data_IF_047867764406
#
_entry.id   IF_047867764406
#
_cell.length_a   1.000
_cell.length_b   1.000
_cell.length_c   1.000
_cell.angle_alpha   90.00
_cell.angle_beta   90.00
_cell.angle_gamma   90.00
#
_symmetry.space_group_name_H-M   'P 1'
#
loop_
_entity.id
_entity.type
_entity.pdbx_description
1 polymer ?
#
# COMPACT_ATOMS: atom_id res chain seq x y z
N UNK A 1 -9.34 39.12 37.59
CA UNK A 1 -8.69 38.80 36.50
C UNK A 1 -8.21 37.37 36.01
N UNK A 2 -9.35 36.52 35.54
CA UNK A 2 -9.48 35.64 35.73
C UNK A 2 -9.44 34.82 34.34
N UNK A 3 -9.13 33.57 33.63
CA UNK A 3 -9.26 32.94 32.70
C UNK A 3 -8.61 33.57 31.44
N UNK A 4 -7.45 33.87 31.27
CA UNK A 4 -6.94 33.43 29.69
C UNK A 4 -6.19 32.39 29.32
N UNK A 5 -5.38 31.62 30.40
CA UNK A 5 -4.75 31.29 30.28
C UNK A 5 -5.40 29.79 30.19
N UNK A 6 -6.43 29.41 30.11
CA UNK A 6 -7.35 28.53 29.84
C UNK A 6 -7.80 27.88 28.35
N UNK A 7 -7.69 29.28 27.57
CA UNK A 7 -7.35 28.78 25.93
C UNK A 7 -6.72 28.44 25.29
N UNK A 8 -5.34 28.80 25.62
CA UNK A 8 -4.21 28.38 25.11
C UNK A 8 -4.03 26.70 25.25
N UNK A 9 -4.31 26.27 26.16
CA UNK A 9 -4.25 24.37 26.28
C UNK A 9 -4.97 23.53 25.21
N UNK A 10 -6.18 24.31 24.86
CA UNK A 10 -7.15 23.49 23.91
C UNK A 10 -6.59 23.55 22.78
N UNK A 11 -5.63 24.64 22.45
CA UNK A 11 -5.08 24.65 20.95
C UNK A 11 -4.04 23.49 20.60
N UNK A 12 -3.32 22.76 21.48
CA UNK A 12 -2.87 21.62 21.31
C UNK A 12 -3.45 20.08 21.33
N UNK A 13 -4.55 20.30 22.01
CA UNK A 13 -5.80 18.82 21.70
C UNK A 13 -6.03 18.25 20.27
N UNK A 14 -5.55 19.65 19.26
CA UNK A 14 -6.84 19.16 17.88
C UNK A 14 -5.71 18.17 16.54
N UNK A 15 -4.85 17.98 17.08
CA UNK A 15 -3.95 17.33 16.51
C UNK A 15 -4.25 15.67 16.06
N UNK A 16 -5.58 15.51 16.76
CA UNK A 16 -5.80 14.27 16.79
C UNK A 16 -6.37 13.11 15.74
N UNK A 17 -6.44 14.29 14.58
CA UNK A 17 -7.33 13.90 13.03
C UNK A 17 -5.70 13.37 12.59
N UNK A 18 -5.32 12.01 12.64
CA UNK A 18 -3.99 11.46 11.78
C UNK A 18 -3.86 11.53 10.26
N UNK A 19 -2.85 12.46 10.21
CA UNK A 19 -3.35 12.63 8.38
C UNK A 19 -2.60 11.70 7.87
N UNK A 20 -1.74 10.71 8.18
CA UNK A 20 -0.90 9.93 7.96
C UNK A 20 -1.40 8.99 7.04
N UNK A 21 -2.82 9.07 6.45
CA UNK A 21 -2.97 7.88 5.49
C UNK A 21 -3.22 7.90 4.16
N UNK A 22 -3.76 9.57 3.58
CA UNK A 22 -3.16 10.22 2.61
C UNK A 22 -1.89 10.19 2.31
N UNK A 23 -0.90 10.62 3.29
CA UNK A 23 0.35 11.07 3.45
C UNK A 23 1.07 9.50 2.72
N UNK A 24 0.53 8.17 3.56
CA UNK A 24 1.69 7.24 2.63
C UNK A 24 1.20 6.56 1.20
N UNK A 25 0.66 7.06 -0.10
CA UNK A 25 0.11 7.14 -0.79
C UNK A 25 1.00 8.06 -1.68
N UNK A 26 0.68 9.43 -1.21
CA UNK A 26 1.75 10.46 -1.49
C UNK A 26 3.26 10.54 -1.57
N UNK A 27 3.79 10.01 -0.37
CA UNK A 27 4.94 9.77 -0.11
C UNK A 27 5.32 8.47 -1.13
N UNK A 28 5.08 7.85 -1.16
CA UNK A 28 5.06 6.55 -1.68
C UNK A 28 5.57 7.28 -3.54
N UNK A 29 4.64 8.15 -4.20
CA UNK A 29 4.24 8.44 -4.90
C UNK A 29 6.05 9.51 -5.34
N UNK A 30 5.78 10.23 -4.51
CA UNK A 30 7.15 10.98 -4.51
C UNK A 30 8.39 10.10 -4.47
N UNK A 31 9.04 9.23 -3.80
CA UNK A 31 9.70 8.14 -3.91
C UNK A 31 10.11 7.38 -5.50
N UNK A 32 8.63 6.99 -5.43
CA UNK A 32 8.90 6.65 -7.43
C UNK A 32 9.14 7.79 -8.22
N UNK A 33 8.19 8.88 -8.42
CA UNK A 33 9.24 9.92 -9.43
C UNK A 33 10.66 10.06 -8.91
N UNK A 34 10.89 10.24 -8.16
CA UNK A 34 12.73 9.74 -8.26
C UNK A 34 13.51 9.25 -8.54
N UNK A 35 13.05 7.53 -8.37
CA UNK A 35 13.09 5.97 -9.33
C UNK A 35 12.60 6.01 -10.55
N UNK A 36 10.96 5.13 -10.49
CA UNK A 36 10.98 4.42 -10.87
C UNK A 36 10.78 5.24 -12.39
N UNK A 37 9.75 6.39 -12.15
CA UNK A 37 9.44 7.09 -13.09
C UNK A 37 9.67 8.71 -13.50
N UNK A 38 10.81 8.44 -13.04
CA UNK A 38 11.95 9.97 -13.55
C UNK A 38 12.46 10.39 -15.11
N UNK A 39 12.03 9.17 -15.79
CA UNK A 39 12.00 9.41 -17.41
C UNK A 39 10.98 10.39 -17.93
N UNK A 40 10.00 9.79 -17.11
CA UNK A 40 8.48 10.45 -17.34
C UNK A 40 7.75 11.25 -16.53
N UNK A 41 7.95 11.49 -15.29
CA UNK A 41 7.41 12.88 -14.29
C UNK A 41 8.50 14.05 -14.64
N UNK A 42 8.61 14.75 -15.62
CA UNK A 42 9.30 15.89 -15.97
C UNK A 42 8.58 17.11 -15.89
N UNK A 43 7.39 16.89 -15.51
CA UNK A 43 6.32 18.50 -15.58
C UNK A 43 4.88 18.13 -14.34
N UNK A 44 4.47 18.73 -13.95
CA UNK A 44 3.43 18.38 -12.58
C UNK A 44 1.91 18.06 -13.84
N UNK A 45 1.77 17.27 -15.01
CA UNK A 45 0.92 17.38 -16.21
C UNK A 45 0.15 16.00 -15.28
N UNK A 46 -1.20 16.15 -15.77
CA UNK A 46 -1.91 14.29 -14.90
C UNK A 46 -1.96 13.74 -15.68
N UNK A 47 -1.26 13.71 -17.17
CA UNK A 47 -0.97 12.39 -17.87
C UNK A 47 0.27 11.58 -17.46
N UNK A 48 1.03 12.38 -16.87
CA UNK A 48 2.45 11.86 -16.64
C UNK A 48 2.29 10.81 -15.27
N UNK A 49 1.47 11.74 -14.24
CA UNK A 49 0.97 10.99 -13.19
C UNK A 49 0.01 9.70 -13.18
N UNK A 50 -0.48 9.54 -14.21
CA UNK A 50 -1.45 8.64 -14.64
C UNK A 50 -0.40 7.17 -15.08
N UNK A 51 0.39 8.01 -16.63
CA UNK A 51 1.70 6.90 -16.40
C UNK A 51 2.46 6.15 -15.22
N UNK A 52 3.16 7.57 -14.49
CA UNK A 52 3.79 6.65 -13.15
C UNK A 52 2.69 5.74 -12.36
N UNK A 53 1.46 5.83 -12.15
CA UNK A 53 0.47 4.77 -11.16
C UNK A 53 0.30 3.42 -11.71
N UNK A 54 0.53 3.85 -13.43
CA UNK A 54 0.05 2.20 -14.01
C UNK A 54 1.17 1.72 -14.12
N UNK A 55 2.47 2.40 -14.43
CA UNK A 55 3.83 1.64 -14.22
C UNK A 55 4.47 1.38 -13.12
N UNK A 56 3.74 1.95 -11.31
CA UNK A 56 3.72 1.25 -9.97
C UNK A 56 3.38 0.05 -9.73
N UNK A 57 1.76 0.13 -10.37
CA UNK A 57 0.85 -1.49 -10.19
C UNK A 57 1.65 -2.30 -11.19
N UNK A 58 2.48 -2.22 -12.00
CA UNK A 58 3.31 -3.25 -12.90
C UNK A 58 4.10 -3.96 -12.41
N UNK A 59 4.94 -2.87 -11.70
CA UNK A 59 6.29 -3.24 -11.05
C UNK A 59 6.02 -3.66 -9.75
N UNK A 60 5.13 -3.23 -9.00
CA UNK A 60 4.87 -3.78 -7.46
C UNK A 60 4.06 -5.26 -7.42
N UNK A 61 2.69 -5.29 -8.73
CA UNK A 61 2.45 -6.65 -8.87
C UNK A 61 3.70 -7.43 -9.12
N UNK A 62 4.86 -7.53 -10.29
CA UNK A 62 5.58 -8.46 -10.72
C UNK A 62 6.49 -8.65 -9.16
N UNK A 63 6.76 -7.74 -8.45
CA UNK A 63 7.29 -7.97 -6.93
C UNK A 63 6.69 -8.72 -6.06
N UNK A 64 5.61 -8.31 -6.11
CA UNK A 64 4.78 -9.13 -5.06
C UNK A 64 4.34 -10.71 -5.63
N UNK A 65 4.30 -11.04 -6.42
CA UNK A 65 3.71 -12.18 -7.54
C UNK A 65 5.91 -13.31 -7.36
N UNK A 66 6.39 -12.12 -7.34
CA UNK A 66 7.91 -13.08 -7.03
C UNK A 66 8.12 -13.33 -5.41
N UNK A 67 7.67 -12.44 -4.80
CA UNK A 67 7.27 -12.25 -3.15
C UNK A 67 6.76 -13.41 -2.55
N UNK A 68 5.51 -13.52 -3.23
CA UNK A 68 4.87 -14.81 -3.02
C UNK A 68 5.22 -15.95 -3.14
N UNK A 69 5.96 -16.24 -4.63
CA UNK A 69 6.63 -18.13 -4.74
C UNK A 69 7.79 -18.11 -3.59
N UNK A 70 8.27 -16.97 -3.36
CA UNK A 70 9.62 -17.24 -2.42
C UNK A 70 9.42 -17.64 -0.78
N UNK A 71 8.12 -16.80 -0.55
CA UNK A 71 7.25 -17.61 0.57
C UNK A 71 6.70 -18.70 0.27
N UNK A 72 6.19 -19.01 -0.22
CA UNK A 72 5.79 -20.87 -0.81
C UNK A 72 7.20 -21.20 -0.76
N UNK A 73 7.86 -21.56 -1.18
CA UNK A 73 8.76 -22.17 -1.46
C UNK A 73 9.63 -21.73 0.05
N UNK A 74 9.49 -21.41 0.36
CA UNK A 74 10.24 -21.35 2.07
C UNK A 74 9.46 -22.34 2.71
N UNK A 75 7.91 -21.58 3.39
CA UNK A 75 7.14 -22.24 3.83
C UNK A 75 6.90 -24.20 3.67
N UNK A 76 7.68 -24.00 2.08
CA UNK A 76 7.03 -25.83 1.88
C UNK A 76 8.24 -26.69 2.42
N UNK A 77 9.46 -25.80 2.62
CA UNK A 77 10.72 -26.88 3.07
C UNK A 77 10.27 -26.66 4.89
N UNK A 78 9.79 -26.09 5.47
CA UNK A 78 8.79 -26.42 6.88
C UNK A 78 8.26 -27.48 6.92
N UNK A 79 6.87 -27.51 6.10
CA UNK A 79 6.28 -28.40 6.02
C UNK A 79 6.70 -29.92 6.63
N UNK A 80 8.21 -30.35 6.72
CA UNK A 80 8.95 -31.58 7.13
C UNK A 80 9.17 -31.86 8.09
N UNK A 81 8.05 -30.88 9.32
CA UNK A 81 7.77 -30.97 10.86
C UNK A 81 6.30 -31.05 11.32
N UNK A 82 5.96 -32.51 11.41
CA UNK A 82 4.95 -33.19 11.34
C UNK A 82 3.60 -32.19 12.29
N UNK A 83 2.56 -31.84 11.71
CA UNK A 83 0.88 -32.29 12.36
C UNK A 83 0.20 -29.99 11.71
N UNK A 84 1.32 -29.44 11.27
CA UNK A 84 0.29 -28.19 11.24
C UNK A 84 -0.25 -28.68 9.75
N UNK A 85 -1.34 -27.66 10.44
CA UNK A 85 -2.04 -27.16 8.56
C UNK A 85 -1.29 -26.69 7.79
N UNK A 86 -1.44 -27.30 6.41
CA UNK A 86 -0.65 -27.09 6.13
C UNK A 86 -0.04 -24.86 5.71
N UNK A 87 1.07 -24.90 6.14
CA UNK A 87 1.15 -23.60 5.85
C UNK A 87 0.96 -22.41 5.24
N UNK A 88 1.51 -23.41 3.69
CA UNK A 88 0.96 -23.32 2.33
C UNK A 88 -0.43 -22.88 2.19
N UNK A 89 -0.99 -23.68 2.97
CA UNK A 89 -2.66 -23.63 2.33
C UNK A 89 -3.54 -22.23 3.27
N UNK A 90 -2.57 -22.10 4.53
CA UNK A 90 -2.82 -20.86 5.32
C UNK A 90 -2.06 -19.65 4.71
N UNK A 91 -0.69 -19.59 4.11
CA UNK A 91 -0.58 -18.71 3.21
C UNK A 91 -1.95 -18.05 2.61
N UNK A 92 -1.56 -18.93 1.70
CA UNK A 92 -2.79 -18.58 0.16
C UNK A 92 -3.94 -18.21 0.56
N UNK A 93 -4.62 -18.53 1.96
CA UNK A 93 -5.76 -18.05 2.25
C UNK A 93 -5.69 -16.37 2.52
N UNK A 94 -4.64 -16.32 3.72
CA UNK A 94 -4.30 -15.15 3.77
C UNK A 94 -4.29 -14.31 2.54
N UNK A 95 -3.04 -14.37 1.86
CA UNK A 95 -2.58 -13.51 0.83
C UNK A 95 -4.33 -13.63 0.28
N UNK A 96 -5.35 -14.62 0.02
CA UNK A 96 -6.44 -14.24 -1.11
C UNK A 96 -7.35 -13.10 0.29
N UNK A 97 -7.43 -13.13 0.98
CA UNK A 97 -8.17 -12.50 1.81
C UNK A 97 -7.38 -10.60 2.10
N UNK A 98 -5.84 -10.98 1.92
CA UNK A 98 -5.67 -10.02 1.55
C UNK A 98 -5.60 -8.89 -0.10
N UNK A 99 -5.77 -9.87 -0.82
CA UNK A 99 -5.74 -9.63 -2.02
C UNK A 99 -7.42 -9.01 -2.30
N UNK A 100 -8.62 -9.40 -1.65
CA UNK A 100 -10.12 -8.90 -1.32
C UNK A 100 -10.01 -7.58 -0.66
N UNK A 101 -9.45 -7.24 0.62
CA UNK A 101 -8.97 -6.04 1.28
C UNK A 101 -8.47 -5.10 0.29
N UNK A 102 -7.20 -5.30 -0.43
CA UNK A 102 -7.14 -4.22 -1.51
C UNK A 102 -7.97 -3.48 -2.42
N UNK A 103 -8.60 -4.69 -3.36
CA UNK A 103 -9.61 -4.43 -3.58
C UNK A 103 -10.62 -3.48 -3.17
N UNK A 104 -11.40 -3.47 -2.26
CA UNK A 104 -12.04 -2.95 -1.55
C UNK A 104 -12.17 -0.93 -0.98
N UNK A 105 -10.64 -1.64 -0.73
CA UNK A 105 -10.25 -0.43 -0.07
C UNK A 105 -9.80 0.58 -0.95
N UNK A 106 -8.93 0.41 -2.04
CA UNK A 106 -8.88 1.32 -3.41
C UNK A 106 -10.56 1.48 -4.10
N UNK A 107 -11.25 1.00 -3.91
CA UNK A 107 -12.48 1.25 -4.80
C UNK A 107 -13.31 2.23 -3.67
N UNK A 108 -12.94 2.08 -2.24
CA UNK A 108 -13.42 2.42 -1.26
C UNK A 108 -12.87 4.48 -1.42
N UNK A 109 -11.50 4.20 -1.48
CA UNK A 109 -10.30 5.49 -1.65
C UNK A 109 -10.80 6.24 -2.63
N UNK A 110 -11.72 5.35 -3.97
CA UNK A 110 -11.78 5.78 -5.52
C UNK A 110 -13.37 6.72 -5.01
N UNK A 111 -13.97 6.29 -3.79
CA UNK A 111 -15.16 6.87 -4.05
C UNK A 111 -15.51 8.58 -4.41
N UNK A 112 -15.34 9.35 -3.75
CA UNK A 112 -14.74 10.65 -4.41
C UNK A 112 -15.11 11.01 -5.66
N UNK A 113 -14.95 10.38 -6.84
CA UNK A 113 -14.18 10.20 -7.93
C UNK A 113 -15.39 9.66 -9.00
N UNK A 114 -15.52 10.31 -10.14
CA UNK A 114 -16.52 9.87 -11.32
C UNK A 114 -16.24 8.45 -11.69
N UNK A 115 -16.45 7.36 -11.30
CA UNK A 115 -16.30 6.14 -11.30
C UNK A 115 -15.67 5.97 -12.85
N UNK A 116 -14.37 4.94 -13.21
CA UNK A 116 -14.19 4.75 -14.24
C UNK A 116 -13.43 6.11 -15.22
N UNK A 117 -13.36 7.50 -14.45
CA UNK A 117 -12.79 8.53 -14.62
C UNK A 117 -11.12 8.21 -14.85
N UNK A 118 -9.94 9.35 -15.49
CA UNK A 118 -8.99 9.04 -15.40
C UNK A 118 -8.45 9.38 -13.41
N UNK A 119 -8.59 10.05 -13.13
CA UNK A 119 -8.72 10.32 -11.78
C UNK A 119 -9.17 9.31 -11.05
N UNK A 120 -10.36 8.45 -11.08
CA UNK A 120 -10.41 7.36 -10.74
C UNK A 120 -9.68 6.07 -10.47
N UNK A 121 -8.92 5.87 -12.02
CA UNK A 121 -8.10 5.34 -12.38
C UNK A 121 -6.83 5.44 -11.83
N UNK A 122 -6.40 6.80 -11.84
CA UNK A 122 -4.68 7.03 -11.30
C UNK A 122 -4.74 6.33 -9.96
N UNK A 123 -5.98 7.16 -9.04
CA UNK A 123 -5.94 6.81 -7.55
C UNK A 123 -6.02 5.53 -7.76
N UNK A 124 -6.67 4.68 -7.62
CA UNK A 124 -6.75 3.42 -7.72
C UNK A 124 -5.54 2.66 -7.91
N UNK A 125 -4.58 2.81 -8.91
CA UNK A 125 -4.05 2.11 -9.69
C UNK A 125 -2.84 2.76 -8.26
N UNK A 126 -2.37 3.74 -7.93
CA UNK A 126 -1.47 4.04 -6.92
C UNK A 126 -1.96 3.57 -5.77
N UNK A 127 -3.26 3.76 -5.37
CA UNK A 127 -3.49 2.71 -4.18
C UNK A 127 -2.95 1.16 -3.80
N UNK A 128 -3.22 0.43 -4.77
CA UNK A 128 -2.99 -0.93 -5.27
C UNK A 128 -1.93 -0.92 -5.41
N UNK A 129 -1.29 -0.29 -6.06
CA UNK A 129 0.70 0.06 -6.10
C UNK A 129 1.15 -0.09 -4.70
N UNK A 130 0.77 0.60 -3.91
CA UNK A 130 0.79 0.94 -2.53
C UNK A 130 0.78 0.18 -1.27
N UNK A 131 -0.51 -0.03 -1.63
CA UNK A 131 -0.73 -1.68 -0.88
C UNK A 131 0.56 -3.28 -1.04
N UNK A 132 0.53 -3.32 -2.50
CA UNK A 132 1.35 -3.95 -2.79
C UNK A 132 2.69 -4.03 -2.50
N UNK A 133 3.38 -2.95 -2.33
CA UNK A 133 4.75 -2.64 -1.77
C UNK A 133 4.66 -2.55 -0.55
N UNK A 134 3.63 -2.94 0.40
CA UNK A 134 3.45 -2.58 1.82
C UNK A 134 3.28 -4.25 2.16
N UNK A 135 2.87 -4.85 1.48
CA UNK A 135 2.37 -6.70 1.38
C UNK A 135 3.92 -6.92 1.35
N UNK A 136 4.71 -6.42 0.48
CA UNK A 136 5.74 -6.77 0.32
C UNK A 136 6.92 -6.66 1.79
N UNK A 137 6.83 -5.81 2.08
CA UNK A 137 7.24 -5.34 3.13
C UNK A 137 7.15 -6.04 4.11
N UNK A 138 5.95 -6.37 4.80
CA UNK A 138 5.46 -7.01 5.55
C UNK A 138 6.05 -8.49 5.67
N UNK A 139 6.09 -9.33 4.68
CA UNK A 139 6.12 -10.86 3.80
C UNK A 139 7.79 -10.62 4.15
N UNK A 140 8.47 -9.90 3.32
CA UNK A 140 10.35 -9.83 4.39
C UNK A 140 10.33 -9.80 5.63
N UNK A 141 9.02 -9.47 6.33
CA UNK A 141 9.26 -8.93 8.05
C UNK A 141 8.86 -10.46 8.61
N UNK A 142 7.83 -11.26 8.61
CA UNK A 142 7.13 -12.29 8.67
C UNK A 142 8.34 -13.16 8.14
N UNK A 143 8.86 -13.26 6.98
CA UNK A 143 9.84 -14.84 6.58
C UNK A 143 11.25 -14.38 7.51
N UNK A 144 11.59 -13.90 8.34
CA UNK A 144 12.28 -13.18 9.08
C UNK A 144 12.15 -13.33 10.77
N UNK A 145 11.09 -14.47 10.92
CA UNK A 145 11.18 -14.62 12.33
C UNK A 145 11.42 -15.60 12.58
N UNK A 146 12.74 -16.17 13.91
CA UNK A 146 13.29 -17.75 13.61
C UNK A 146 12.07 -18.42 14.33
#
# INVERSE_FOLDING_TARGET
MRNIYLCMLILFAVNGISPAFSEIYLSKLELMEKTLCKDIMKGENYHEIYICTDRMLADSTKKLEQKNKEAISFLSKLITMEGEEDAVKLFKADQAAWKNYVVHRCAYKGHPFEKDSPVYLSNKDLCEAVENYRRIESLDGELNIP
#
